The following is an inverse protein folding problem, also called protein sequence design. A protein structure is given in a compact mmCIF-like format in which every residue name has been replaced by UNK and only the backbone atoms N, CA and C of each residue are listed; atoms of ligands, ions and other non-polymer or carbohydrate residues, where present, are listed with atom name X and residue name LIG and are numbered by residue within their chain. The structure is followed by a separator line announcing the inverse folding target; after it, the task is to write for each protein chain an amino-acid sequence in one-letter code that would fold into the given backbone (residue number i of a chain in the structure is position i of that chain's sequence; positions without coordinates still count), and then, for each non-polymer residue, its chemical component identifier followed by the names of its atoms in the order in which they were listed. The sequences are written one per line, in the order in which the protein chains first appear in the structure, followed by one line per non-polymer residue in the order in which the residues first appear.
data_IF_902884831420
#
_entry.id   IF_902884831420
#
_cell.length_a   1.000
_cell.length_b   1.000
_cell.length_c   1.000
_cell.angle_alpha   90.00
_cell.angle_beta   90.00
_cell.angle_gamma   90.00
#
_symmetry.space_group_name_H-M   'P 1'
#
loop_
_entity.id
_entity.type
_entity.pdbx_description
1 polymer ?
#
# COMPACT_ATOMS: atom_id res chain seq x y z
N UNK A 1 20.03 2.12 3.76
CA UNK A 1 19.58 2.64 4.34
C UNK A 1 18.11 2.26 4.51
N UNK A 2 17.40 2.19 5.91
CA UNK A 2 15.96 1.67 5.81
C UNK A 2 15.26 2.63 5.64
N UNK A 3 14.25 2.06 4.33
CA UNK A 3 13.32 2.90 3.94
C UNK A 3 11.98 3.51 5.01
N UNK A 4 12.48 4.51 5.78
CA UNK A 4 11.90 4.97 6.94
C UNK A 4 11.01 6.32 6.55
N UNK A 5 10.94 6.71 5.67
CA UNK A 5 9.72 7.67 4.53
C UNK A 5 9.28 7.95 3.96
N UNK A 6 8.37 8.33 3.52
CA UNK A 6 7.65 8.17 2.17
C UNK A 6 8.34 9.48 1.62
N UNK A 7 8.42 9.20 0.25
CA UNK A 7 9.25 9.88 -0.74
C UNK A 7 8.85 10.71 -1.27
N UNK A 8 7.86 10.01 -2.44
CA UNK A 8 6.49 10.42 -3.59
C UNK A 8 5.35 11.38 -2.71
N UNK A 9 4.96 10.17 -2.15
CA UNK A 9 3.66 11.01 -1.18
C UNK A 9 3.63 11.26 -0.23
N UNK A 10 4.20 12.02 0.22
CA UNK A 10 4.40 12.47 2.11
C UNK A 10 3.50 13.66 2.02
N UNK A 11 3.95 14.15 3.16
CA UNK A 11 2.39 15.23 3.96
C UNK A 11 2.39 16.47 2.56
N UNK A 12 3.46 16.71 1.77
CA UNK A 12 3.11 17.63 0.95
C UNK A 12 1.98 17.14 -0.11
N UNK A 13 2.28 16.04 -0.79
CA UNK A 13 1.40 15.40 -1.32
C UNK A 13 0.06 15.57 -0.58
N UNK A 14 -0.32 14.88 0.25
CA UNK A 14 -1.59 15.06 1.11
C UNK A 14 -2.05 16.54 1.06
N UNK A 15 -1.06 17.32 1.68
CA UNK A 15 -1.79 18.79 2.03
C UNK A 15 -2.58 19.77 0.59
N UNK A 16 -1.65 18.83 -0.45
CA UNK A 16 -2.52 19.53 -2.04
C UNK A 16 -1.99 21.01 -2.46
N UNK A 17 -1.15 21.15 -1.69
CA UNK A 17 0.31 22.17 -1.39
C UNK A 17 0.81 22.36 -2.67
N UNK A 18 0.79 21.58 -3.13
CA UNK A 18 2.04 21.20 -4.91
C UNK A 18 1.01 22.18 -6.00
N UNK A 19 2.15 22.46 -6.93
CA UNK A 19 1.85 22.90 -7.86
C UNK A 19 1.50 21.90 -8.63
N UNK A 20 0.67 22.15 -10.43
CA UNK A 20 0.13 21.21 -11.19
C UNK A 20 1.80 20.39 -11.74
N UNK A 21 2.79 21.59 -11.95
CA UNK A 21 3.92 20.60 -12.31
C UNK A 21 4.29 19.61 -11.33
N UNK A 22 4.89 20.06 -10.19
CA UNK A 22 5.14 19.30 -9.33
C UNK A 22 4.72 17.92 -8.73
N UNK A 23 3.11 17.81 -9.05
CA UNK A 23 2.04 17.02 -8.78
C UNK A 23 2.20 15.72 -10.07
N UNK A 24 2.53 16.45 -10.88
CA UNK A 24 2.90 15.66 -12.37
C UNK A 24 4.31 14.97 -11.98
N UNK A 25 5.24 15.77 -12.03
CA UNK A 25 6.52 15.28 -11.78
C UNK A 25 6.67 13.81 -10.87
N UNK A 26 5.78 14.10 -9.49
CA UNK A 26 5.89 13.09 -8.31
C UNK A 26 5.43 11.86 -9.25
N UNK A 27 3.96 11.99 -9.71
CA UNK A 27 3.34 10.64 -10.10
C UNK A 27 4.46 9.98 -11.55
N UNK A 28 5.43 11.16 -12.10
CA UNK A 28 6.39 10.12 -13.13
C UNK A 28 7.22 9.93 -12.43
N UNK A 29 7.76 10.86 -11.65
CA UNK A 29 9.44 9.77 -10.53
C UNK A 29 8.60 8.43 -9.74
N UNK A 30 7.43 8.71 -8.96
CA UNK A 30 7.16 7.51 -8.43
C UNK A 30 7.30 6.17 -9.17
N UNK A 31 6.17 6.53 -10.59
CA UNK A 31 5.95 5.24 -11.57
C UNK A 31 7.47 4.79 -12.27
N UNK A 32 8.16 5.84 -12.81
CA UNK A 32 9.57 5.28 -12.97
C UNK A 32 10.39 4.89 -12.05
N UNK A 33 10.30 4.83 -10.88
CA UNK A 33 10.98 4.34 -9.94
C UNK A 33 10.69 2.95 -9.71
N UNK A 34 8.82 2.58 -9.45
CA UNK A 34 8.59 1.52 -9.25
C UNK A 34 8.86 0.24 -10.64
N UNK A 35 8.66 1.12 -11.70
CA UNK A 35 9.67 0.40 -12.90
C UNK A 35 10.89 0.01 -12.83
N UNK A 36 11.77 0.44 -12.23
CA UNK A 36 13.37 0.44 -12.32
C UNK A 36 12.99 -0.75 -11.52
N UNK A 37 12.54 -1.54 -10.57
CA UNK A 37 12.57 -2.83 -9.79
C UNK A 37 11.82 -3.87 -10.20
N UNK A 38 10.92 -3.57 -11.23
CA UNK A 38 10.08 -4.91 -11.81
C UNK A 38 10.54 -6.07 -12.30
N UNK A 39 12.04 -5.65 -13.06
CA UNK A 39 12.94 -6.87 -13.17
C UNK A 39 13.16 -8.31 -11.71
N UNK A 40 13.01 -7.54 -10.91
CA UNK A 40 13.45 -7.96 -9.43
C UNK A 40 12.26 -8.71 -8.87
N UNK A 41 11.01 -8.06 -9.37
CA UNK A 41 9.88 -8.77 -8.56
C UNK A 41 9.52 -10.42 -9.02
N UNK A 42 9.00 -10.81 -8.40
CA UNK A 42 7.94 -11.72 -8.46
C UNK A 42 6.82 -11.33 -8.96
N UNK A 43 5.92 -12.57 -9.77
CA UNK A 43 4.56 -11.88 -10.05
C UNK A 43 3.64 -11.34 -9.21
N UNK A 44 3.35 -12.59 -7.60
CA UNK A 44 2.58 -11.76 -6.95
C UNK A 44 2.90 -10.20 -6.17
N UNK A 45 4.02 -9.96 -6.12
CA UNK A 45 4.62 -8.79 -5.54
C UNK A 45 4.73 -7.56 -6.94
N UNK A 46 4.94 -7.94 -8.20
CA UNK A 46 3.98 -7.22 -9.21
C UNK A 46 2.86 -6.61 -9.70
N UNK A 47 1.84 -7.99 -8.95
CA UNK A 47 0.50 -7.63 -9.09
C UNK A 47 0.44 -7.02 -7.58
N UNK A 48 0.89 -6.84 -6.76
CA UNK A 48 0.66 -6.07 -5.22
C UNK A 48 1.49 -4.20 -5.96
N UNK A 49 2.42 -3.90 -6.47
CA UNK A 49 2.62 -2.93 -6.58
C UNK A 49 1.71 -2.22 -7.63
N UNK A 50 1.68 -3.49 -8.44
CA UNK A 50 0.48 -2.29 -9.27
C UNK A 50 -1.13 -1.91 -8.92
N UNK A 51 -1.45 -2.17 -7.93
CA UNK A 51 -2.53 -2.45 -7.04
C UNK A 51 -2.30 -0.99 -6.67
N UNK A 52 -3.21 -0.03 -6.77
CA UNK A 52 -3.99 1.76 -6.31
C UNK A 52 -4.72 0.90 -4.50
N UNK A 53 -3.72 1.42 -3.60
CA UNK A 53 -3.81 1.65 -2.22
C UNK A 53 -4.49 2.95 -1.41
N UNK A 54 -4.11 3.58 -2.58
CA UNK A 54 -5.14 5.05 -2.13
C UNK A 54 -6.35 4.89 -2.06
N UNK A 55 -7.21 5.30 -0.89
CA UNK A 55 -8.52 4.92 -0.96
C UNK A 55 -8.95 3.76 0.21
N UNK A 56 -7.49 2.78 -0.08
CA UNK A 56 -7.91 1.65 0.43
C UNK A 56 -7.61 1.24 2.14
N UNK A 57 -8.84 0.47 2.60
CA UNK A 57 -9.01 0.40 4.07
C UNK A 57 -8.24 -0.90 4.28
N UNK A 58 -7.09 -1.08 5.42
CA UNK A 58 -6.32 -1.99 6.54
C UNK A 58 -7.89 -2.21 7.26
N UNK A 59 -8.29 -3.58 7.27
CA UNK A 59 -9.20 -4.12 7.97
C UNK A 59 -8.63 -4.88 8.63
N UNK A 60 -7.88 -6.21 8.48
CA UNK A 60 -7.18 -6.72 10.02
C UNK A 60 -5.88 -7.04 9.29
N UNK A 61 -5.04 -7.72 10.35
CA UNK A 61 -3.30 -8.15 10.63
C UNK A 61 -4.03 -9.38 11.36
N UNK A 62 -3.75 -10.48 10.48
CA UNK A 62 -3.70 -12.12 11.14
C UNK A 62 -2.03 -12.15 11.10
N UNK A 63 -1.09 -12.22 12.53
CA UNK A 63 -0.03 -12.61 12.62
C UNK A 63 0.27 -14.20 12.82
N UNK A 64 1.19 -14.70 12.35
CA UNK A 64 1.38 -15.85 12.22
C UNK A 64 2.94 -15.87 12.35
N UNK A 65 3.73 -17.49 12.56
CA UNK A 65 5.03 -17.50 13.25
C UNK A 65 6.19 -16.84 12.51
N UNK A 66 6.07 -16.59 11.31
CA UNK A 66 6.76 -15.52 10.35
C UNK A 66 6.64 -14.98 9.04
N UNK A 67 5.21 -14.52 9.76
CA UNK A 67 4.34 -13.76 8.70
C UNK A 67 2.98 -13.09 8.81
N UNK A 68 2.51 -12.52 8.17
CA UNK A 68 1.30 -11.82 8.63
C UNK A 68 0.29 -12.32 7.10
N UNK A 69 -1.42 -12.75 7.27
CA UNK A 69 -2.26 -12.36 6.61
C UNK A 69 -2.83 -10.73 6.60
N UNK A 70 -2.82 -9.94 5.73
CA UNK A 70 -3.32 -8.79 5.51
C UNK A 70 -4.42 -8.71 5.15
N UNK A 71 -5.48 -7.95 5.55
CA UNK A 71 -6.83 -7.97 4.77
C UNK A 71 -6.54 -6.34 4.22
N UNK A 72 -7.22 -6.00 3.19
CA UNK A 72 -7.06 -4.47 2.40
C UNK A 72 -9.08 -4.83 1.67
N UNK A 73 -9.56 -3.78 1.75
CA UNK A 73 -10.38 -3.04 1.21
C UNK A 73 -10.19 -2.14 0.01
N UNK A 74 -10.39 -2.55 -0.97
CA UNK A 74 -9.61 -2.19 -2.44
C UNK A 74 -10.85 -1.20 -3.41
N UNK A 75 -10.89 -0.55 -4.48
CA UNK A 75 -11.88 -0.56 -5.12
C UNK A 75 -12.82 0.55 -5.06
N UNK A 76 -13.68 1.59 -5.57
CA UNK A 76 -14.12 2.88 -5.69
C UNK A 76 -15.73 2.08 -5.82
N UNK A 77 -16.52 3.58 -5.86
CA UNK A 77 -18.00 3.10 -6.12
C UNK A 77 -18.63 3.24 -7.68
N UNK A 78 -17.44 3.73 -8.38
CA UNK A 78 -17.69 2.88 -9.89
C UNK A 78 -17.74 1.51 -9.89
N UNK A 79 -16.33 0.69 -9.67
CA UNK A 79 -15.67 -0.45 -10.42
C UNK A 79 -16.10 -1.63 -8.84
N UNK A 80 -16.75 -0.50 -7.91
CA UNK A 80 -17.27 -1.81 -6.61
C UNK A 80 -16.23 -2.03 -5.66
N UNK A 81 -16.04 -2.58 -4.62
CA UNK A 81 -15.23 -2.56 -3.55
C UNK A 81 -14.93 -4.44 -3.65
N UNK A 82 -13.78 -4.84 -3.35
CA UNK A 82 -13.06 -6.14 -3.21
C UNK A 82 -12.30 -6.63 -1.37
N UNK A 83 -12.44 -7.42 -1.43
CA UNK A 83 -11.42 -7.57 -0.28
C UNK A 83 -10.33 -8.69 -0.94
N UNK A 84 -9.44 -7.45 -0.89
CA UNK A 84 -7.78 -8.49 -0.99
C UNK A 84 -7.45 -8.93 -0.01
N UNK A 85 -6.88 -10.30 0.39
CA UNK A 85 -6.03 -11.01 1.46
C UNK A 85 -4.73 -11.30 1.01
N UNK A 86 -3.75 -11.05 1.51
CA UNK A 86 -2.68 -11.25 0.90
C UNK A 86 -1.91 -11.95 2.38
N UNK A 87 -0.62 -13.36 1.92
CA UNK A 87 0.06 -13.53 2.80
C UNK A 87 1.31 -13.09 2.71
N UNK A 88 1.83 -13.11 3.75
CA UNK A 88 3.64 -12.05 3.28
C UNK A 88 4.06 -12.83 4.26
N UNK A 89 5.25 -13.19 3.66
CA UNK A 89 7.01 -13.98 4.55
C UNK A 89 7.67 -12.90 5.15
N UNK A 90 8.04 -13.19 6.23
CA UNK A 90 8.59 -12.76 7.24
C UNK A 90 8.31 -11.06 7.18
N UNK A 91 7.01 -10.95 7.56
CA UNK A 91 6.18 -9.74 8.13
C UNK A 91 6.48 -9.10 9.04
N UNK A 92 6.58 -7.72 9.17
CA UNK A 92 7.41 -6.67 10.19
C UNK A 92 6.39 -5.39 10.64
N UNK A 93 5.74 -5.24 11.62
CA UNK A 93 5.25 -3.53 11.44
C UNK A 93 5.37 -2.99 12.33
N UNK A 94 5.49 -1.55 12.25
CA UNK A 94 5.85 -0.64 13.60
C UNK A 94 4.28 -0.88 14.31
N UNK A 95 3.15 -0.37 13.84
CA UNK A 95 2.08 0.20 14.33
C UNK A 95 0.86 -0.61 13.40
N UNK A 96 -0.24 -1.26 13.67
CA UNK A 96 -1.23 -2.45 13.48
C UNK A 96 -2.64 -1.48 13.61
N UNK A 97 -2.16 -0.40 13.46
CA UNK A 97 -3.52 0.44 13.33
C UNK A 97 -4.24 -0.21 11.91
N UNK A 98 -5.80 -0.03 12.18
CA UNK A 98 -6.46 -0.49 11.21
C UNK A 98 -7.17 1.36 10.84
N UNK A 99 -7.74 1.29 9.48
CA UNK A 99 -7.94 2.38 8.90
C UNK A 99 -7.84 2.57 7.60
N UNK A 100 -8.07 3.66 6.74
CA UNK A 100 -8.23 4.50 5.81
C UNK A 100 -7.12 4.61 5.39
N UNK A 101 -6.33 4.75 4.03
CA UNK A 101 -5.15 4.74 3.20
C UNK A 101 -5.17 6.08 2.38
N UNK A 102 -4.87 7.37 3.13
CA UNK A 102 -4.91 8.52 2.65
C UNK A 102 -3.76 8.66 0.97
N UNK A 103 -2.65 7.86 1.80
CA UNK A 103 -1.57 7.86 0.69
C UNK A 103 -0.61 6.89 1.07
N UNK A 104 0.05 5.59 0.10
CA UNK A 104 0.57 5.09 0.05
C UNK A 104 1.74 4.71 -0.91
N UNK A 105 2.90 3.93 -0.62
CA UNK A 105 4.00 3.62 -1.90
C UNK A 105 5.14 2.68 -1.20
N UNK A 106 5.50 1.79 -2.27
CA UNK A 106 6.60 1.22 -2.21
C UNK A 106 7.60 1.20 -2.58
N UNK A 107 8.25 0.22 -1.73
CA UNK A 107 9.76 0.63 -1.78
C UNK A 107 10.35 -1.17 -1.98
N UNK A 108 11.04 -0.89 -2.81
CA UNK A 108 12.71 -2.19 -2.40
C UNK A 108 13.56 -2.28 -2.87
N UNK A 109 14.29 -2.42 -1.42
CA UNK A 109 15.88 -2.19 -1.05
C UNK A 109 16.16 -3.84 -0.49
N UNK A 110 17.58 -3.92 -0.62
CA UNK A 110 18.29 -4.71 0.15
C UNK A 110 17.45 -6.20 0.21
N UNK A 111 16.60 -6.72 -0.98
CA UNK A 111 16.02 -7.72 -1.42
C UNK A 111 14.07 -7.54 -0.53
N UNK A 112 14.30 -6.69 0.39
CA UNK A 112 12.91 -6.27 0.83
C UNK A 112 12.10 -5.40 0.58
N UNK A 113 10.45 -5.76 0.47
CA UNK A 113 9.37 -4.50 0.38
C UNK A 113 8.99 -4.10 1.24
N UNK A 114 9.23 -2.80 1.65
CA UNK A 114 8.58 -1.80 2.28
C UNK A 114 7.46 -1.39 1.97
N UNK A 115 5.78 -1.29 2.23
CA UNK A 115 4.86 -0.51 2.26
C UNK A 115 4.63 0.12 3.17
N UNK A 116 4.49 1.74 2.54
CA UNK A 116 4.37 2.67 3.58
C UNK A 116 3.42 3.08 3.08
N UNK A 117 3.02 3.82 4.25
CA UNK A 117 1.71 4.49 4.20
C UNK A 117 0.96 5.56 5.53
N UNK A 118 0.07 6.65 4.74
CA UNK A 118 -0.61 7.68 5.23
C UNK A 118 -2.07 6.97 6.02
N UNK A 119 -2.24 7.37 6.87
CA UNK A 119 -3.85 7.61 7.51
C UNK A 119 -4.39 9.04 7.95
N UNK A 120 -5.65 8.83 8.44
CA UNK A 120 -6.29 10.19 8.40
C UNK A 120 -5.48 11.18 9.36
N UNK A 121 -4.76 10.49 10.50
CA UNK A 121 -3.67 10.77 11.94
C UNK A 121 -2.47 11.76 11.11
N UNK A 122 -2.13 11.45 9.99
CA UNK A 122 -1.49 12.16 8.96
C UNK A 122 0.18 11.26 9.75
N UNK A 123 0.46 10.37 10.24
CA UNK A 123 1.33 9.59 10.55
C UNK A 123 1.47 8.56 9.82
N UNK A 124 2.99 8.78 9.37
CA UNK A 124 3.55 7.38 8.41
C UNK A 124 3.66 6.25 9.49
N UNK A 125 3.23 5.43 8.50
CA UNK A 125 3.23 3.72 9.07
C UNK A 125 4.12 3.08 8.08
N UNK A 126 4.56 1.66 8.24
CA UNK A 126 5.23 1.24 7.40
C UNK A 126 5.17 -0.55 7.59
N UNK A 127 5.28 -1.38 6.98
CA UNK A 127 4.85 -2.88 7.23
C UNK A 127 6.18 -3.30 5.88
N UNK A 128 7.15 -3.93 6.30
CA UNK A 128 7.90 -4.99 5.76
C UNK A 128 7.54 -6.47 5.74
N UNK A 129 8.46 -6.86 4.11
CA UNK A 129 8.30 -8.14 3.78
C UNK A 129 9.17 -8.84 2.99
N UNK A 130 9.26 -9.82 2.79
CA UNK A 130 10.68 -10.18 1.87
C UNK A 130 10.12 -10.83 0.70
N UNK A 131 8.46 -11.70 0.81
CA UNK A 131 8.29 -12.25 0.12
C UNK A 131 6.20 -12.13 0.08
N UNK A 132 5.53 -12.25 -0.61
CA UNK A 132 3.80 -12.88 -1.12
C UNK A 132 3.94 -14.08 -1.45
N UNK A 133 3.48 -14.52 -0.58
CA UNK A 133 2.81 -16.13 -0.17
C UNK A 133 1.62 -16.25 -1.11
N UNK A 134 0.90 -16.07 -1.09
CA UNK A 134 -0.43 -15.81 -1.80
C UNK A 134 -1.67 -14.54 -2.07
N UNK A 135 -2.08 -14.35 -2.57
CA UNK A 135 -3.17 -13.06 -3.14
C UNK A 135 -4.59 -13.55 -2.71
N UNK A 136 -5.54 -13.53 -2.68
CA UNK A 136 -6.91 -13.71 -3.07
C UNK A 136 -8.07 -12.49 -2.76
N UNK A 137 -8.62 -12.62 -3.86
CA UNK A 137 -9.55 -11.59 -4.29
C UNK A 137 -10.95 -12.12 -3.88
N UNK A 138 -11.92 -10.75 -3.04
CA UNK A 138 -13.52 -11.65 -2.79
C UNK A 138 -13.69 -10.41 -2.81
N UNK A 139 -14.82 -10.05 -4.31
CA UNK A 139 -15.72 -8.84 -3.94
C UNK A 139 -17.10 -8.81 -2.94
N UNK A 140 -16.77 -7.45 -2.40
CA UNK A 140 -18.01 -7.60 -1.62
C UNK A 140 -18.75 -6.61 -2.14
N UNK A 141 -20.26 -6.12 -0.98
CA UNK A 141 -21.30 -5.07 -1.55
C UNK A 141 -20.61 -3.67 -1.47
N UNK A 142 -21.24 -3.02 -2.09
CA UNK A 142 -21.02 -1.22 -2.14
C UNK A 142 -21.25 -0.75 -0.80
N UNK A 143 -22.31 -1.67 -0.23
CA UNK A 143 -22.80 -0.81 1.45
C UNK A 143 -21.87 -0.32 2.22
N UNK A 144 -20.66 -0.87 2.66
CA UNK A 144 -19.51 -0.89 3.58
C UNK A 144 -19.21 0.39 3.19
N UNK A 145 -19.19 1.56 2.28
CA UNK A 145 -19.16 2.68 2.42
C UNK A 145 -20.13 3.63 2.24
N UNK A 146 -21.29 2.96 2.34
CA UNK A 146 -22.45 3.75 2.12
C UNK A 146 -22.91 4.33 3.43
N UNK A 147 -22.29 3.64 4.58
CA UNK A 147 -22.57 3.84 5.99
C UNK A 147 -22.24 5.85 6.39
N UNK A 148 -22.56 6.97 5.74
CA UNK A 148 -22.87 8.30 6.09
C UNK A 148 -24.22 8.64 5.95
#
# INVERSE_FOLDING_TARGET
MPWRKMRFFDKGWISGDLDDDEFEKRIEDYGSYVRSFYGELKTLERIFVDLNFNDAKIVSFAFMKSGARVKFYIGDLQNGYYELSALFKNFHIDDNTLGEIIASEVAFAEKKFYFSYMMGDLKERHFAFDEICSIKFKKISSKMYSSC
#
